data_IF_218108528372
#
_entry.id   IF_218108528372
#
_cell.length_a   1.000
_cell.length_b   1.000
_cell.length_c   1.000
_cell.angle_alpha   90.00
_cell.angle_beta   90.00
_cell.angle_gamma   90.00
#
_symmetry.space_group_name_H-M   'P 1'
#
loop_
_entity.id
_entity.type
_entity.pdbx_description
1 polymer ?
#
# COMPACT_ATOMS: atom_id res chain seq x y z
N UNK A 1 -3.11 9.95 7.89
CA UNK A 1 -2.62 8.43 8.16
C UNK A 1 -1.46 8.25 8.74
N UNK A 2 -0.84 8.30 9.21
CA UNK A 2 0.20 7.92 9.99
C UNK A 2 1.03 6.55 10.16
N UNK A 3 2.24 6.18 9.40
CA UNK A 3 2.76 4.51 9.66
C UNK A 3 2.07 4.06 8.42
N UNK A 4 1.09 4.22 7.23
CA UNK A 4 1.20 3.79 6.11
C UNK A 4 1.95 4.48 5.22
N UNK A 5 2.54 3.66 4.12
CA UNK A 5 3.27 3.60 2.61
C UNK A 5 2.19 3.46 1.80
N UNK A 6 2.45 4.41 0.57
CA UNK A 6 1.74 4.13 -0.58
C UNK A 6 2.77 4.39 -1.80
N UNK A 7 3.19 3.32 -2.79
CA UNK A 7 3.62 2.73 -3.94
C UNK A 7 2.74 2.80 -4.76
N UNK A 8 2.87 3.34 -6.36
CA UNK A 8 2.72 3.32 -7.31
C UNK A 8 3.86 2.16 -8.40
N UNK A 9 2.90 1.08 -8.80
CA UNK A 9 3.70 0.60 -9.72
C UNK A 9 2.20 0.34 -10.77
N UNK A 10 2.93 1.39 -12.42
CA UNK A 10 2.09 1.11 -13.40
C UNK A 10 0.80 2.03 -12.94
N UNK A 11 -0.12 1.34 -13.38
CA UNK A 11 -1.20 1.64 -13.01
C UNK A 11 -1.77 1.29 -11.86
N UNK A 12 -1.18 0.75 -11.05
CA UNK A 12 -1.69 0.18 -9.59
C UNK A 12 -1.13 1.21 -8.58
N UNK A 13 -1.97 0.88 -7.39
CA UNK A 13 -1.57 1.71 -6.21
C UNK A 13 -1.25 0.09 -4.93
N UNK A 14 -0.36 0.17 -4.62
CA UNK A 14 -0.11 -0.59 -3.54
C UNK A 14 -0.06 0.37 -2.01
N UNK A 15 -1.01 -0.66 -1.20
CA UNK A 15 -0.85 0.30 0.09
C UNK A 15 -0.04 -0.53 0.89
N UNK A 16 0.85 -0.38 1.87
CA UNK A 16 1.50 -1.12 2.82
C UNK A 16 1.76 -0.53 4.57
N UNK A 17 2.53 -1.51 5.19
CA UNK A 17 3.14 -0.70 6.57
C UNK A 17 4.00 -1.78 7.08
N UNK A 18 4.87 -0.94 7.41
CA UNK A 18 6.09 -1.54 8.04
C UNK A 18 5.72 -2.01 9.58
N UNK A 19 5.91 -3.16 9.70
CA UNK A 19 5.94 -3.72 11.17
C UNK A 19 7.21 -3.68 11.65
N UNK A 20 7.49 -2.53 12.30
CA UNK A 20 9.12 -3.27 13.49
C UNK A 20 9.31 -4.22 13.71
N UNK A 21 7.93 -4.13 15.29
CA UNK A 21 8.18 -5.73 15.56
C UNK A 21 8.51 -6.94 14.78
N UNK A 22 7.97 -7.08 14.12
CA UNK A 22 8.35 -8.18 13.35
C UNK A 22 9.57 -8.15 11.89
N UNK A 23 10.10 -7.06 11.68
CA UNK A 23 10.78 -6.56 10.31
C UNK A 23 10.44 -6.72 9.59
N UNK A 24 8.66 -7.00 9.00
CA UNK A 24 7.75 -7.69 8.44
C UNK A 24 6.89 -6.03 7.49
N UNK A 25 6.49 -6.51 6.22
CA UNK A 25 6.24 -5.66 4.93
C UNK A 25 5.01 -6.35 5.13
N UNK A 26 3.98 -5.58 5.45
CA UNK A 26 1.81 -6.04 5.12
C UNK A 26 1.64 -5.31 4.30
N UNK A 27 1.18 -6.17 3.63
CA UNK A 27 0.49 -5.25 2.38
C UNK A 27 -1.14 -5.23 2.37
N UNK A 28 -1.49 -4.10 2.74
CA UNK A 28 -3.07 -3.48 3.06
C UNK A 28 -4.14 -3.80 1.90
N UNK A 29 -3.37 -3.55 0.88
CA UNK A 29 -4.40 -2.90 -0.27
C UNK A 29 -3.55 -2.85 -1.76
N UNK A 30 -4.46 -3.76 -2.62
CA UNK A 30 -3.26 -3.45 -3.95
C UNK A 30 -4.56 -3.44 -5.00
N UNK A 31 -4.82 -2.31 -5.33
CA UNK A 31 -5.83 -2.01 -6.51
C UNK A 31 -5.25 -0.52 -8.10
N UNK A 32 -6.15 -1.50 -8.66
CA UNK A 32 -5.94 -0.83 -9.96
C UNK A 32 -6.29 0.90 -9.63
N UNK A 33 -5.66 2.11 -10.08
CA UNK A 33 -5.82 3.49 -10.01
C UNK A 33 -7.21 3.60 -10.53
N UNK A 34 -7.61 3.12 -11.43
CA UNK A 34 -8.89 3.12 -11.99
C UNK A 34 -10.54 3.09 -10.83
N UNK A 35 -10.15 1.83 -10.34
CA UNK A 35 -10.97 1.52 -9.39
C UNK A 35 -10.59 2.26 -7.83
N UNK A 36 -9.76 2.62 -7.72
CA UNK A 36 -9.54 3.60 -6.13
C UNK A 36 -9.95 5.01 -6.01
N UNK A 37 -10.50 5.36 -7.66
CA UNK A 37 -11.07 6.63 -7.47
C UNK A 37 -12.45 6.97 -7.97
N UNK A 38 -13.29 5.75 -7.66
CA UNK A 38 -14.52 5.82 -7.82
C UNK A 38 -15.46 5.96 -7.03
#
# INVERSE_FOLDING_TARGET
MKGKWRVHVGTFVLIYQIEETDKSIVFLEFEHHDEAYK
#
